data_IF_925778641533
#
_entry.id   IF_925778641533
#
_cell.length_a   1.000
_cell.length_b   1.000
_cell.length_c   1.000
_cell.angle_alpha   90.00
_cell.angle_beta   90.00
_cell.angle_gamma   90.00
#
_symmetry.space_group_name_H-M   'P 1'
#
loop_
_entity.id
_entity.type
_entity.pdbx_description
1 polymer ?
#
# COMPACT_ATOMS: atom_id res chain seq x y z
N UNK A 1 12.63 21.86 -1.82
CA UNK A 1 11.00 21.62 -1.49
C UNK A 1 9.98 22.34 -2.56
N UNK A 2 9.70 21.64 -3.69
CA UNK A 2 8.89 22.48 -4.32
C UNK A 2 8.04 22.84 -4.16
N UNK A 3 7.27 23.84 -5.13
CA UNK A 3 5.77 24.05 -4.40
C UNK A 3 4.54 23.52 -4.12
N UNK A 4 5.02 22.17 -5.17
CA UNK A 4 4.10 20.90 -5.63
C UNK A 4 4.18 20.13 -4.47
N UNK A 5 5.39 19.92 -3.85
CA UNK A 5 5.74 18.44 -2.81
C UNK A 5 5.26 19.62 -1.71
N UNK A 6 5.28 20.48 -1.25
CA UNK A 6 4.19 21.16 -0.02
C UNK A 6 2.84 20.63 -0.06
N UNK A 7 2.52 20.89 -1.52
CA UNK A 7 0.95 20.65 -1.62
C UNK A 7 0.79 19.44 -1.49
N UNK A 8 1.27 18.53 -2.19
CA UNK A 8 1.44 17.13 -2.09
C UNK A 8 1.03 16.32 -0.97
N UNK A 9 1.82 17.09 0.66
CA UNK A 9 2.45 16.79 1.67
C UNK A 9 0.83 17.34 2.51
N UNK A 10 0.57 18.47 2.23
CA UNK A 10 -0.76 18.98 2.78
C UNK A 10 -1.89 18.37 2.46
N UNK A 11 -1.95 17.89 1.56
CA UNK A 11 -3.48 16.85 0.69
C UNK A 11 -3.52 15.42 1.29
N UNK A 12 -1.95 14.95 2.23
CA UNK A 12 -1.77 13.60 2.20
C UNK A 12 -1.65 12.57 1.36
N UNK A 13 -1.16 13.12 -0.32
CA UNK A 13 -0.80 12.07 -0.82
C UNK A 13 0.77 12.05 -0.44
N UNK A 14 0.61 10.65 -0.55
CA UNK A 14 2.12 9.99 0.18
C UNK A 14 2.93 10.13 -1.22
N UNK A 15 3.96 10.85 -1.78
CA UNK A 15 4.74 10.49 -2.69
C UNK A 15 5.00 9.11 -3.84
N UNK A 16 4.68 8.61 -3.05
CA UNK A 16 5.24 6.83 -3.56
C UNK A 16 3.48 6.29 -3.99
N UNK A 17 2.42 6.50 -3.75
CA UNK A 17 1.29 5.67 -4.53
C UNK A 17 1.31 5.78 -6.22
N UNK A 18 0.72 4.41 -6.71
CA UNK A 18 1.23 4.14 -8.13
C UNK A 18 -0.42 5.43 -8.54
N UNK A 19 -0.55 5.36 -9.71
CA UNK A 19 -1.85 6.34 -10.25
C UNK A 19 -2.73 5.70 -10.83
N UNK A 20 -4.00 5.48 -10.70
CA UNK A 20 -5.04 4.65 -11.52
C UNK A 20 -5.45 4.18 -12.49
N UNK A 21 -4.64 5.23 -13.34
CA UNK A 21 -4.02 4.70 -14.49
C UNK A 21 -2.46 3.56 -14.91
N UNK A 22 -1.50 4.10 -14.25
CA UNK A 22 -0.24 3.03 -13.96
C UNK A 22 -1.02 1.82 -13.56
N UNK A 23 -2.03 1.39 -12.70
CA UNK A 23 -2.53 0.46 -11.80
C UNK A 23 -3.42 -0.63 -12.99
N UNK A 24 -4.16 0.35 -13.90
CA UNK A 24 -5.21 -0.38 -14.98
C UNK A 24 -3.60 -0.67 -15.99
N UNK A 25 -2.80 -0.07 -16.19
CA UNK A 25 -1.78 -0.45 -17.57
C UNK A 25 -0.84 -1.83 -17.45
N UNK A 26 -0.66 -2.15 -15.65
CA UNK A 26 -0.36 -3.20 -14.87
C UNK A 26 -1.10 -4.39 -14.80
N UNK A 27 -2.49 -3.88 -15.11
CA UNK A 27 -3.49 -5.06 -15.15
C UNK A 27 -3.67 -5.53 -14.04
N UNK A 28 -3.30 -4.95 -12.87
CA UNK A 28 -3.69 -5.21 -11.19
C UNK A 28 -5.25 -5.80 -11.04
N UNK A 29 -5.16 -7.21 -10.48
CA UNK A 29 -6.40 -7.49 -9.76
C UNK A 29 -6.80 -6.24 -9.08
N UNK A 30 -8.38 -6.03 -8.74
CA UNK A 30 -9.01 -5.34 -7.90
C UNK A 30 -8.35 -5.80 -6.55
N UNK A 31 -8.18 -6.21 -5.82
CA UNK A 31 -7.58 -6.48 -4.45
C UNK A 31 -6.32 -6.18 -4.14
N UNK A 32 -5.45 -5.71 -5.36
CA UNK A 32 -4.25 -5.40 -5.39
C UNK A 32 -3.81 -4.55 -5.48
N UNK A 33 -5.15 -3.38 -6.11
CA UNK A 33 -4.92 -1.27 -6.13
C UNK A 33 -5.42 -1.06 -4.97
N UNK A 34 -4.19 -1.18 -3.95
CA UNK A 34 -4.24 -1.18 -2.71
C UNK A 34 -3.12 0.07 -2.43
N UNK A 35 -2.60 0.73 -1.24
CA UNK A 35 -1.65 2.01 -1.43
C UNK A 35 0.16 1.18 -1.13
N UNK A 36 -0.54 -0.19 -1.45
CA UNK A 36 0.91 -0.40 -1.67
C UNK A 36 1.45 -0.98 -2.99
N UNK A 37 0.32 -0.35 -3.96
CA UNK A 37 0.23 -1.46 -5.34
C UNK A 37 2.01 -1.08 -5.84
N UNK A 38 2.53 0.67 -5.71
CA UNK A 38 3.19 1.33 -6.45
C UNK A 38 4.87 0.42 -6.18
N UNK A 39 4.99 -0.96 -5.22
CA UNK A 39 5.39 -1.42 -5.08
C UNK A 39 5.60 -3.50 -5.59
N UNK A 40 4.33 -3.32 -5.98
CA UNK A 40 3.82 -4.80 -6.65
C UNK A 40 4.20 -4.40 -8.07
N UNK A 41 3.68 -3.48 -8.69
CA UNK A 41 4.17 -3.28 -9.60
C UNK A 41 5.91 -4.09 -10.66
N UNK A 42 6.63 -2.95 -9.68
CA UNK A 42 8.23 -3.14 -9.93
C UNK A 42 8.55 -5.09 -9.72
N UNK A 43 8.19 -5.30 -8.64
CA UNK A 43 7.96 -6.98 -8.35
C UNK A 43 7.48 -7.73 -9.31
N UNK A 44 6.59 -7.36 -10.06
CA UNK A 44 6.08 -8.61 -10.94
C UNK A 44 6.55 -8.03 -12.35
N UNK A 45 7.09 -6.80 -12.30
CA UNK A 45 7.81 -7.05 -13.38
C UNK A 45 9.50 -7.71 -13.42
N UNK A 46 9.81 -8.14 -11.88
CA UNK A 46 11.25 -8.50 -11.79
C UNK A 46 10.57 -10.27 -11.62
N UNK A 47 9.91 -10.17 -11.43
CA UNK A 47 9.33 -11.81 -11.40
C UNK A 47 8.83 -12.71 -12.94
N UNK A 48 8.49 -11.63 -13.65
CA UNK A 48 8.72 -11.61 -15.05
C UNK A 48 9.77 -12.11 -15.72
N UNK A 49 10.74 -10.93 -15.63
CA UNK A 49 11.99 -11.44 -15.46
C UNK A 49 12.87 -12.19 -15.48
N UNK A 50 13.03 -12.99 -14.66
CA UNK A 50 13.84 -13.82 -12.89
C UNK A 50 12.82 -15.19 -13.70
N UNK A 51 11.39 -14.99 -14.38
CA UNK A 51 10.68 -16.62 -14.52
C UNK A 51 9.92 -17.17 -12.94
N UNK A 52 9.81 -16.16 -12.16
CA UNK A 52 9.35 -16.11 -10.89
C UNK A 52 10.20 -17.06 -9.79
N UNK A 53 11.34 -17.37 -10.23
CA UNK A 53 12.37 -17.76 -9.41
C UNK A 53 12.23 -18.15 -7.64
N UNK A 54 12.10 -18.25 -7.11
CA UNK A 54 12.26 -17.88 -5.50
C UNK A 54 12.99 -16.81 -4.52
N UNK A 55 13.95 -17.14 -5.31
CA UNK A 55 15.25 -16.50 -4.90
C UNK A 55 15.69 -15.18 -5.30
N UNK A 56 14.67 -14.83 -5.97
CA UNK A 56 14.88 -13.59 -7.17
C UNK A 56 14.29 -12.59 -6.45
N UNK A 57 14.18 -11.43 -6.54
CA UNK A 57 13.46 -10.83 -6.36
C UNK A 57 13.02 -10.43 -5.00
N UNK A 58 14.25 -10.93 -4.06
CA UNK A 58 13.98 -10.46 -2.53
C UNK A 58 13.47 -9.38 -1.79
N UNK A 59 13.87 -8.48 -2.98
CA UNK A 59 14.28 -7.35 -1.34
C UNK A 59 12.95 -6.45 -2.00
N UNK A 60 12.57 -6.69 -3.74
CA UNK A 60 11.00 -6.11 -3.76
C UNK A 60 9.87 -6.90 -2.98
N UNK A 61 10.36 -8.39 -2.80
CA UNK A 61 9.10 -8.94 -2.50
C UNK A 61 9.12 -8.55 -0.42
N UNK A 62 9.62 -8.16 0.00
CA UNK A 62 10.56 -8.11 1.33
C UNK A 62 9.87 -6.43 1.41
N UNK A 63 9.74 -5.94 0.53
CA UNK A 63 9.37 -4.23 1.02
C UNK A 63 7.98 -4.17 0.64
N UNK A 64 7.87 -5.06 -0.62
CA UNK A 64 5.85 -5.01 -0.47
C UNK A 64 5.22 -5.26 0.62
N UNK A 65 6.00 -6.58 1.40
CA UNK A 65 5.42 -7.30 2.51
C UNK A 65 5.26 -6.61 3.72
N UNK A 66 6.59 -5.96 3.78
CA UNK A 66 6.41 -4.54 4.76
C UNK A 66 5.67 -3.55 4.87
N UNK A 67 5.60 -3.37 3.27
CA UNK A 67 4.01 -2.03 3.53
C UNK A 67 2.95 -2.88 3.70
N UNK A 68 2.01 -3.63 3.33
CA UNK A 68 1.06 -4.59 3.55
C UNK A 68 1.04 -5.19 4.91
N UNK A 69 2.10 -5.16 5.82
CA UNK A 69 2.09 -5.16 7.33
C UNK A 69 1.87 -4.01 7.76
N UNK A 70 2.51 -2.69 7.57
CA UNK A 70 1.88 -1.77 7.93
C UNK A 70 0.68 -0.82 8.05
N UNK A 71 0.08 -1.55 6.54
CA UNK A 71 -1.33 -1.16 6.31
C UNK A 71 -2.13 -2.16 6.75
N UNK A 72 -2.04 -3.01 7.17
CA UNK A 72 -2.65 -4.01 8.22
C UNK A 72 -2.80 -3.46 9.63
N UNK A 73 -1.57 -3.25 10.39
CA UNK A 73 -1.53 -2.61 11.80
C UNK A 73 -2.54 -1.21 11.39
N UNK A 74 -2.67 -0.08 10.38
CA UNK A 74 -3.19 1.11 10.67
C UNK A 74 -4.52 0.33 10.58
N UNK A 75 -5.18 -0.85 10.15
CA UNK A 75 -6.44 -1.16 10.11
C UNK A 75 -6.67 -1.74 11.66
N UNK A 76 -5.52 -2.63 11.79
CA UNK A 76 -5.95 -2.97 13.60
C UNK A 76 -6.17 -1.99 14.44
N UNK A 77 -5.23 -0.79 14.44
CA UNK A 77 -5.67 0.79 14.79
C UNK A 77 -7.26 1.20 14.94
N UNK A 78 -7.46 0.95 13.61
CA UNK A 78 -8.66 1.94 13.61
C UNK A 78 -9.71 1.07 14.02
N UNK A 79 -9.82 -0.69 13.36
CA UNK A 79 -10.68 -1.53 14.63
C UNK A 79 -10.85 -1.12 16.16
N UNK A 80 -9.32 -0.94 17.10
CA UNK A 80 -9.33 -1.21 17.91
C UNK A 80 -10.17 0.58 18.33
N UNK A 81 -10.07 1.32 17.65
CA UNK A 81 -10.82 3.12 17.92
C UNK A 81 -12.66 2.60 17.91
N UNK A 82 -12.98 1.64 16.43
CA UNK A 82 -14.38 1.67 16.34
C UNK A 82 -14.60 0.46 17.73
N UNK A 83 -14.06 -0.16 18.42
CA UNK A 83 -14.78 -0.94 19.48
C UNK A 83 -14.63 -0.23 20.93
N UNK A 84 -13.63 0.75 20.53
CA UNK A 84 -13.87 1.69 21.95
C UNK A 84 -14.68 2.72 21.87
N UNK A 85 -15.21 3.39 20.50
CA UNK A 85 -16.31 4.20 20.49
C UNK A 85 -17.51 3.06 20.37
N UNK A 86 -18.07 2.29 20.49
CA UNK A 86 -18.75 1.40 20.29
C UNK A 86 -19.14 0.95 22.10
N UNK A 87 -18.19 0.49 22.39
CA UNK A 87 -18.23 0.21 23.90
C UNK A 87 -18.73 1.58 24.80
N UNK A 88 -18.47 3.23 24.66
CA UNK A 88 -18.89 4.10 25.02
C UNK A 88 -20.18 4.28 24.55
N UNK A 89 -20.92 4.08 23.31
CA UNK A 89 -22.19 4.19 22.68
C UNK A 89 -23.11 3.49 23.82
N UNK A 90 -22.71 2.13 24.00
CA UNK A 90 -23.19 0.95 25.27
C UNK A 90 -23.50 1.54 25.81
N UNK A 91 -22.82 2.62 26.80
CA UNK A 91 -22.67 2.55 28.32
C UNK A 91 -23.59 3.68 28.67
N UNK A 92 -23.79 4.53 27.31
CA UNK A 92 -24.61 5.88 28.06
C UNK A 92 -25.85 5.61 26.96
#
# INVERSE_FOLDING_TARGET
MTVIETVKSAVGLSETSATRQEMSEARLPMQYRDSCAHLLIPLNRCRQAEYYLPWKCEDERHSYEKCQYEEFKKRVAKMDELRAAKDYTRRN
#
